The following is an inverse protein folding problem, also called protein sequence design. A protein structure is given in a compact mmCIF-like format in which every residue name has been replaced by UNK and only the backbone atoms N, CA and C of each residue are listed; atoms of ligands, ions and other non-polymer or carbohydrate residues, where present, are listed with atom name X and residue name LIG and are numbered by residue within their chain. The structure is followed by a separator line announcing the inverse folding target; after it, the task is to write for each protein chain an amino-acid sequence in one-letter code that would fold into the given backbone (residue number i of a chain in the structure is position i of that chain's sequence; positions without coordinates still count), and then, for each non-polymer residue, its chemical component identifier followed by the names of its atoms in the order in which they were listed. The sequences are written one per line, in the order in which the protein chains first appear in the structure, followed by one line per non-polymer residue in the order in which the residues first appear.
data_IF_348392716230
#
_entry.id   IF_348392716230
#
_cell.length_a   1.000
_cell.length_b   1.000
_cell.length_c   1.000
_cell.angle_alpha   90.00
_cell.angle_beta   90.00
_cell.angle_gamma   90.00
#
_symmetry.space_group_name_H-M   'P 1'
#
loop_
_entity.id
_entity.type
_entity.pdbx_description
1 polymer ?
#
# COMPACT_ATOMS: atom_id res chain seq x y z
N UNK A 1 15.41 -6.90 -19.04
CA UNK A 1 15.37 -6.16 -18.15
C UNK A 1 16.24 -6.39 -17.13
N UNK A 2 16.80 -4.92 -16.93
CA UNK A 2 17.98 -4.84 -15.40
C UNK A 2 17.15 -5.41 -14.75
N UNK A 3 18.39 -6.09 -13.57
CA UNK A 3 18.00 -7.14 -12.39
C UNK A 3 17.48 -6.11 -11.47
N UNK A 4 17.89 -5.07 -11.21
CA UNK A 4 17.56 -3.72 -10.32
C UNK A 4 15.78 -3.37 -10.53
N UNK A 5 15.57 -3.11 -12.09
CA UNK A 5 14.31 -2.85 -12.62
C UNK A 5 13.42 -3.75 -11.98
N UNK A 6 14.06 -4.87 -12.10
CA UNK A 6 12.88 -6.59 -12.38
C UNK A 6 12.55 -6.24 -10.67
N UNK A 7 13.83 -5.85 -9.83
CA UNK A 7 13.50 -6.43 -8.54
C UNK A 7 12.49 -4.90 -7.31
N UNK A 8 12.55 -3.77 -8.26
CA UNK A 8 11.52 -3.12 -7.72
C UNK A 8 10.26 -2.83 -8.30
N UNK A 9 10.12 -3.57 -9.60
CA UNK A 9 9.06 -4.10 -10.21
C UNK A 9 8.53 -4.76 -9.07
N UNK A 10 8.81 -6.27 -8.90
CA UNK A 10 8.25 -7.12 -8.03
C UNK A 10 8.13 -6.50 -7.05
N UNK A 11 8.98 -5.83 -6.08
CA UNK A 11 8.64 -5.60 -4.85
C UNK A 11 7.20 -4.88 -4.90
N UNK A 12 7.37 -3.81 -5.97
CA UNK A 12 5.67 -2.58 -6.06
C UNK A 12 4.92 -3.63 -5.88
N UNK A 13 4.61 -4.45 -7.16
CA UNK A 13 3.58 -5.64 -7.38
C UNK A 13 3.19 -6.21 -6.30
N UNK A 14 4.38 -6.88 -5.40
CA UNK A 14 3.90 -7.18 -4.15
C UNK A 14 3.81 -6.98 -3.46
N UNK A 15 3.69 -6.07 -3.10
CA UNK A 15 3.14 -4.80 -1.74
C UNK A 15 1.62 -4.63 -2.61
N UNK A 16 1.43 -4.08 -3.64
CA UNK A 16 0.53 -3.76 -3.75
C UNK A 16 -0.30 -4.98 -3.76
N UNK A 17 -0.19 -6.04 -3.88
CA UNK A 17 -1.31 -7.39 -4.00
C UNK A 17 -1.05 -7.60 -2.21
N UNK A 18 -0.08 -7.91 -1.27
CA UNK A 18 -0.74 -7.40 -0.32
C UNK A 18 -1.51 -6.58 0.03
N UNK A 19 -1.35 -5.36 0.06
CA UNK A 19 -2.09 -4.13 0.51
C UNK A 19 -3.54 -4.57 -0.28
N UNK A 20 -4.05 -4.93 -1.21
CA UNK A 20 -5.00 -5.29 -1.65
C UNK A 20 -5.68 -6.26 -0.97
N UNK A 21 -5.19 -7.63 -0.33
CA UNK A 21 -5.44 -8.58 -0.13
C UNK A 21 -6.13 -8.34 1.45
N UNK A 22 -4.71 -7.27 2.39
CA UNK A 22 -5.14 -6.83 3.28
C UNK A 22 -6.40 -5.67 3.96
N UNK A 23 -6.72 -5.33 2.44
CA UNK A 23 -7.94 -5.06 2.36
C UNK A 23 -9.38 -5.37 2.13
N UNK A 24 -9.08 -6.49 1.42
CA UNK A 24 -10.37 -7.50 1.15
C UNK A 24 -10.20 -8.49 2.71
N UNK A 25 -9.52 -8.80 3.39
CA UNK A 25 -9.23 -9.35 4.92
C UNK A 25 -10.39 -8.22 5.70
N UNK A 26 -10.01 -7.35 5.58
CA UNK A 26 -10.31 -5.90 6.44
C UNK A 26 -11.93 -6.29 6.41
N UNK A 27 -12.20 -6.17 5.53
CA UNK A 27 -13.83 -5.91 4.78
C UNK A 27 -15.31 -7.39 5.12
N UNK A 28 -13.99 -8.33 5.18
CA UNK A 28 -14.60 -9.70 5.81
C UNK A 28 -14.79 -9.38 7.03
N UNK A 29 -13.63 -9.36 8.15
CA UNK A 29 -13.35 -9.36 9.00
C UNK A 29 -14.59 -8.60 9.82
N UNK A 30 -14.67 -7.21 8.99
CA UNK A 30 -15.80 -6.45 9.78
C UNK A 30 -16.98 -7.01 9.62
N UNK A 31 -17.26 -7.30 8.34
CA UNK A 31 -18.73 -8.18 7.87
C UNK A 31 -18.94 -8.87 8.78
N UNK A 32 -18.25 -10.26 9.24
CA UNK A 32 -18.09 -11.03 10.65
C UNK A 32 -18.54 -10.22 11.64
N UNK A 33 -17.96 -9.28 12.38
CA UNK A 33 -18.45 -8.86 13.33
C UNK A 33 -19.49 -8.19 13.53
N UNK A 34 -19.75 -7.73 12.21
CA UNK A 34 -21.48 -7.01 12.23
C UNK A 34 -22.89 -7.98 12.38
N UNK A 35 -22.21 -9.19 11.38
CA UNK A 35 -23.34 -10.12 10.99
C UNK A 35 -23.31 -11.36 12.36
N UNK A 36 -22.54 -10.94 13.18
CA UNK A 36 -22.21 -12.10 14.47
C UNK A 36 -22.58 -11.51 15.74
N UNK A 37 -22.80 -11.81 16.81
CA UNK A 37 -22.83 -10.97 18.28
C UNK A 37 -21.53 -10.02 18.12
N UNK A 38 -21.62 -9.14 17.91
CA UNK A 38 -20.73 -7.84 17.86
C UNK A 38 -20.01 -8.04 19.45
N UNK A 39 -18.52 -8.35 19.90
CA UNK A 39 -18.04 -8.86 21.31
C UNK A 39 -16.91 -7.85 21.02
N UNK A 40 -16.22 -7.16 21.86
CA UNK A 40 -15.28 -5.91 22.40
C UNK A 40 -14.06 -6.69 22.03
N UNK A 41 -14.40 -7.96 21.66
CA UNK A 41 -12.73 -8.29 21.05
C UNK A 41 -13.09 -7.86 19.09
N UNK A 42 -13.73 -7.85 18.87
CA UNK A 42 -13.87 -7.62 17.49
C UNK A 42 -13.81 -6.44 17.35
N UNK A 43 -13.94 -5.33 18.04
CA UNK A 43 -14.06 -3.99 18.13
C UNK A 43 -12.52 -3.86 18.44
N UNK A 44 -11.74 -4.36 18.61
CA UNK A 44 -10.14 -4.50 18.90
C UNK A 44 -9.40 -4.80 17.55
N UNK A 45 -10.02 -5.95 17.00
CA UNK A 45 -9.56 -6.47 16.31
C UNK A 45 -9.64 -6.23 14.71
N UNK A 46 -10.73 -5.59 14.69
CA UNK A 46 -11.24 -4.45 13.33
C UNK A 46 -10.62 -3.57 13.43
N UNK A 47 -10.35 -2.48 14.52
CA UNK A 47 -9.02 -1.46 14.97
C UNK A 47 -7.89 -1.74 14.45
N UNK A 48 -7.21 -2.73 14.69
CA UNK A 48 -5.85 -3.46 14.87
C UNK A 48 -5.81 -3.66 13.46
N UNK A 49 -6.72 -4.82 12.36
CA UNK A 49 -6.52 -4.55 11.16
C UNK A 49 -6.97 -3.14 10.24
N UNK A 50 -7.54 -2.69 10.75
CA UNK A 50 -7.26 -1.35 9.93
C UNK A 50 -6.18 -0.48 10.21
N UNK A 51 -5.50 -0.43 11.26
CA UNK A 51 -4.31 0.35 11.39
C UNK A 51 -3.44 -0.47 10.94
N UNK A 52 -3.15 -1.76 10.43
CA UNK A 52 -2.60 -2.54 9.69
C UNK A 52 -2.78 -2.08 8.29
N UNK A 53 -3.71 -2.25 8.00
CA UNK A 53 -3.91 -1.41 6.32
C UNK A 53 -3.61 -0.15 6.19
N UNK A 54 -3.90 1.26 6.92
CA UNK A 54 -3.39 2.01 6.95
C UNK A 54 -1.59 2.52 6.65
N UNK A 55 -0.87 1.47 7.61
CA UNK A 55 0.30 1.04 7.43
C UNK A 55 0.47 0.78 6.40
N UNK A 56 0.20 -0.08 5.91
CA UNK A 56 0.43 -1.01 4.23
C UNK A 56 0.42 0.15 3.31
N UNK A 57 -0.84 0.81 3.28
CA UNK A 57 -1.05 1.71 2.14
C UNK A 57 0.20 3.12 2.11
N UNK A 58 0.62 3.70 3.70
CA UNK A 58 1.55 4.31 3.73
C UNK A 58 2.68 4.11 2.79
N UNK A 59 3.03 2.84 3.39
CA UNK A 59 4.09 2.21 3.11
C UNK A 59 4.07 1.80 1.18
N UNK A 60 3.33 1.40 0.77
CA UNK A 60 3.01 1.74 -0.48
C UNK A 60 3.41 2.88 -1.47
N UNK A 61 2.45 4.02 -0.74
CA UNK A 61 3.35 5.25 -1.02
C UNK A 61 4.27 5.90 -1.01
N UNK A 62 5.13 5.31 0.23
CA UNK A 62 6.76 5.67 0.50
C UNK A 62 7.52 5.11 -0.72
N UNK A 63 7.34 3.41 -1.04
CA UNK A 63 7.92 2.43 -1.80
C UNK A 63 7.80 3.54 -3.20
N UNK A 64 6.66 4.15 -3.56
CA UNK A 64 6.50 4.75 -4.89
C UNK A 64 7.18 5.84 -5.17
N UNK A 65 7.22 7.02 -4.09
CA UNK A 65 7.96 8.13 -3.72
C UNK A 65 9.51 7.34 -4.20
N UNK A 66 9.77 6.65 -3.40
CA UNK A 66 11.79 6.04 -3.31
C UNK A 66 11.70 5.57 -4.88
N UNK A 67 11.03 4.68 -5.10
CA UNK A 67 11.35 4.26 -6.56
C UNK A 67 10.98 4.92 -7.54
N UNK A 68 9.86 5.89 -7.52
CA UNK A 68 9.46 6.37 -9.11
C UNK A 68 9.69 8.05 -9.15
N UNK A 69 10.01 8.18 -7.83
CA UNK A 69 10.04 9.97 -8.00
C UNK A 69 10.90 10.86 -9.09
N UNK A 70 10.37 11.81 -10.14
CA UNK A 70 11.15 11.77 -11.28
C UNK A 70 12.42 13.05 -10.35
N UNK A 71 13.51 12.60 -10.38
CA UNK A 71 14.65 13.68 -9.90
C UNK A 71 14.47 14.66 -10.59
N UNK A 72 14.56 15.83 -10.12
CA UNK A 72 14.64 17.22 -10.11
C UNK A 72 15.85 17.52 -10.68
N UNK A 73 15.41 18.05 -12.11
CA UNK A 73 16.78 18.41 -13.27
C UNK A 73 17.05 17.67 -14.29
N UNK A 74 15.35 17.24 -14.94
CA UNK A 74 15.17 16.56 -16.12
C UNK A 74 14.36 17.88 -16.70
N UNK A 75 14.48 18.57 -16.65
CA UNK A 75 13.80 20.01 -17.29
C UNK A 75 14.78 19.98 -18.22
N UNK A 76 14.47 19.80 -19.37
CA UNK A 76 15.37 20.36 -20.52
C UNK A 76 16.15 21.57 -20.28
N UNK A 77 17.06 22.04 -20.89
CA UNK A 77 17.41 23.48 -20.91
C UNK A 77 15.89 24.22 -22.00
N UNK A 78 16.07 25.40 -20.91
CA UNK A 78 15.48 26.34 -21.90
C UNK A 78 15.65 26.75 -22.71
N UNK A 79 14.68 26.43 -23.99
CA UNK A 79 15.09 26.99 -25.51
C UNK A 79 15.80 27.98 -25.62
N UNK A 80 17.31 28.33 -25.76
CA UNK A 80 18.15 29.60 -26.04
C UNK A 80 16.61 31.03 -27.07
N UNK A 81 16.11 31.70 -26.45
CA UNK A 81 15.74 32.65 -27.30
C UNK A 81 16.33 33.93 -27.12
#
# INVERSE_FOLDING_TARGET
MDKSQALKWAYTFTLLLITMGWAVFLVFFVHRAITGVPGPLDVVGAAGVGVLLGALIAWNGNVNQFWFRKKEGSTPPAPDR
#
